data_IF_568468386311
#
_entry.id   IF_568468386311
#
_cell.length_a   1.000
_cell.length_b   1.000
_cell.length_c   1.000
_cell.angle_alpha   90.00
_cell.angle_beta   90.00
_cell.angle_gamma   90.00
#
_symmetry.space_group_name_H-M   'P 1'
#
loop_
_entity.id
_entity.type
_entity.pdbx_description
1 polymer ?
#
# COMPACT_ATOMS: atom_id res chain seq x y z
N UNK A 1 -9.65 -13.70 -5.20
CA UNK A 1 -8.48 -13.79 -5.23
C UNK A 1 -7.25 -13.41 -4.93
N UNK A 2 -7.00 -13.36 -3.42
CA UNK A 2 -5.83 -13.11 -3.03
C UNK A 2 -4.24 -12.93 -3.63
N UNK A 3 -4.01 -14.33 -4.58
CA UNK A 3 -3.26 -14.00 -5.52
C UNK A 3 -2.92 -13.64 -6.49
N UNK A 4 -2.71 -12.29 -6.97
CA UNK A 4 -2.55 -11.30 -8.44
C UNK A 4 -1.19 -11.43 -9.77
N UNK A 5 -1.77 -11.57 -10.25
CA UNK A 5 -0.73 -10.91 -11.44
C UNK A 5 -0.13 -9.74 -11.33
N UNK A 6 1.68 -9.46 -10.89
CA UNK A 6 2.26 -9.11 -11.04
C UNK A 6 2.26 -7.90 -12.53
N UNK A 7 1.26 -6.72 -12.57
CA UNK A 7 1.55 -5.91 -13.49
C UNK A 7 1.40 -4.38 -12.69
N UNK A 8 2.75 -3.64 -12.88
CA UNK A 8 3.02 -1.94 -12.01
C UNK A 8 2.22 -1.68 -13.30
N UNK A 9 1.19 -0.68 -12.30
CA UNK A 9 0.28 0.34 -13.18
C UNK A 9 1.03 2.25 -12.29
N UNK A 10 1.84 2.74 -12.92
CA UNK A 10 2.50 4.00 -12.33
C UNK A 10 2.24 5.13 -13.18
N UNK A 11 2.03 6.04 -11.92
CA UNK A 11 1.86 7.80 -12.18
C UNK A 11 3.17 8.08 -13.23
N UNK A 12 2.88 9.94 -12.74
CA UNK A 12 4.19 10.07 -13.60
C UNK A 12 4.82 10.35 -12.59
N UNK A 13 4.97 10.19 -10.87
CA UNK A 13 5.85 9.95 -10.13
C UNK A 13 6.15 9.04 -9.25
N UNK A 14 5.91 7.98 -10.54
CA UNK A 14 5.79 6.52 -9.68
C UNK A 14 5.76 5.98 -8.70
N UNK A 15 4.07 6.93 -8.38
CA UNK A 15 3.37 5.22 -7.55
C UNK A 15 2.34 4.80 -8.34
N UNK A 16 2.44 3.97 -7.27
CA UNK A 16 1.66 2.39 -7.99
C UNK A 16 -0.03 3.02 -7.74
N UNK A 17 -0.30 2.80 -8.58
CA UNK A 17 -1.85 3.10 -9.28
C UNK A 17 -2.89 1.82 -8.69
N UNK A 18 -2.08 0.53 -8.87
CA UNK A 18 -3.15 -0.29 -8.62
C UNK A 18 -3.56 -0.89 -7.06
N UNK A 19 -4.30 -1.39 -6.84
CA UNK A 19 -4.51 -1.48 -5.18
C UNK A 19 -4.25 -3.06 -5.12
N UNK A 20 -3.25 -3.33 -4.14
CA UNK A 20 -3.16 -4.22 -3.59
C UNK A 20 -4.49 -5.19 -2.98
N UNK A 21 -4.78 -6.28 -3.34
CA UNK A 21 -5.99 -6.75 -2.31
C UNK A 21 -7.09 -6.31 -2.50
N UNK A 22 -7.99 -6.11 -2.07
CA UNK A 22 -9.61 -5.06 -1.72
C UNK A 22 -9.41 -4.32 -0.56
N UNK A 23 -10.43 -3.99 0.04
CA UNK A 23 -10.69 -2.73 1.44
C UNK A 23 -11.41 -4.30 1.91
N UNK A 24 -12.16 -5.21 2.00
CA UNK A 24 -12.35 -6.16 3.02
C UNK A 24 -10.88 -6.70 3.61
N UNK A 25 -9.93 -6.99 2.72
CA UNK A 25 -8.84 -7.90 2.43
C UNK A 25 -7.79 -6.83 1.68
N UNK A 26 -7.13 -6.17 2.04
CA UNK A 26 -5.96 -5.25 2.02
C UNK A 26 -4.56 -6.18 1.97
N UNK A 27 -4.48 -7.10 0.97
CA UNK A 27 -3.95 -7.65 0.75
C UNK A 27 -3.71 -8.65 -0.25
N UNK A 28 -2.39 -8.76 -1.06
CA UNK A 28 -2.30 -9.38 -1.98
C UNK A 28 -0.82 -9.97 -2.13
N UNK A 29 -1.17 -11.29 -2.46
CA UNK A 29 -0.16 -11.98 -3.00
C UNK A 29 0.50 -12.19 -4.20
N UNK A 30 2.18 -12.24 -4.45
CA UNK A 30 2.62 -12.16 -5.91
C UNK A 30 3.47 -13.13 -5.94
N UNK A 31 3.47 -14.20 -7.24
CA UNK A 31 4.50 -14.87 -7.33
C UNK A 31 4.96 -14.81 -9.04
N UNK A 32 6.12 -14.52 -9.15
CA UNK A 32 6.84 -14.12 -10.39
C UNK A 32 8.72 -14.19 -10.69
N UNK A 33 8.60 -14.47 -11.63
CA UNK A 33 9.99 -15.03 -12.00
C UNK A 33 10.86 -13.67 -13.51
N UNK A 34 11.95 -13.38 -12.66
CA UNK A 34 13.03 -12.43 -13.37
C UNK A 34 13.91 -13.08 -13.88
N UNK A 35 14.33 -12.02 -15.25
CA UNK A 35 15.87 -13.06 -16.14
C UNK A 35 17.03 -12.54 -15.56
N UNK A 36 16.95 -11.13 -15.06
CA UNK A 36 18.57 -10.22 -14.84
C UNK A 36 18.04 -9.48 -16.13
N UNK A 37 17.48 -9.66 -17.19
CA UNK A 37 17.59 -8.45 -17.45
C UNK A 37 16.88 -7.28 -17.80
N UNK A 38 17.29 -5.90 -17.82
CA UNK A 38 16.53 -4.97 -17.88
C UNK A 38 15.38 -4.69 -17.85
N UNK A 39 14.72 -4.92 -18.99
CA UNK A 39 13.35 -5.02 -19.17
C UNK A 39 12.84 -5.60 -18.30
N UNK A 40 13.19 -6.58 -17.97
CA UNK A 40 12.63 -7.73 -16.62
C UNK A 40 12.87 -7.31 -15.55
N UNK A 41 13.16 -5.96 -15.38
CA UNK A 41 13.23 -5.76 -13.94
C UNK A 41 12.00 -4.85 -12.96
N UNK A 42 12.11 -4.82 -11.38
CA UNK A 42 10.63 -4.06 -11.43
C UNK A 42 11.19 -2.71 -11.17
N UNK A 43 10.46 -1.90 -12.44
CA UNK A 43 10.99 -0.52 -12.09
C UNK A 43 10.73 0.59 -10.82
N UNK A 44 11.74 1.74 -10.16
CA UNK A 44 11.80 2.63 -9.39
C UNK A 44 9.69 2.87 -9.23
N UNK A 45 9.26 2.23 -8.22
CA UNK A 45 7.77 2.43 -7.56
C UNK A 45 7.62 2.97 -6.36
N UNK A 46 6.58 3.36 -5.37
CA UNK A 46 6.30 3.31 -4.25
C UNK A 46 5.01 2.38 -4.29
N UNK A 47 4.45 2.72 -3.11
CA UNK A 47 2.84 2.52 -2.63
C UNK A 47 2.89 2.49 -0.72
N UNK A 48 1.77 2.74 -0.91
CA UNK A 48 1.17 3.16 0.38
C UNK A 48 1.32 1.35 1.84
N UNK A 49 1.59 0.54 1.10
CA UNK A 49 1.62 -0.40 2.02
C UNK A 49 2.67 -0.95 1.99
N UNK A 50 3.01 -1.82 3.03
CA UNK A 50 4.24 -2.50 3.51
C UNK A 50 4.03 -3.90 2.44
N UNK A 51 5.43 -3.84 2.24
CA UNK A 51 5.56 -5.13 1.32
C UNK A 51 6.68 -5.98 1.99
N UNK A 52 6.66 -7.28 1.96
CA UNK A 52 7.69 -8.32 2.33
C UNK A 52 7.58 -9.10 0.89
N UNK A 53 8.85 -9.00 0.53
CA UNK A 53 9.66 -10.07 -0.75
C UNK A 53 10.68 -11.31 -0.17
N UNK A 54 10.12 -12.09 -0.75
CA UNK A 54 11.12 -13.27 -0.33
C UNK A 54 11.70 -14.03 -1.17
N UNK A 55 13.04 -14.42 -1.77
CA UNK A 55 13.98 -15.44 -2.81
C UNK A 55 13.31 -16.83 -2.47
N UNK A 56 12.38 -17.27 -3.44
CA UNK A 56 12.61 -18.22 -3.48
C UNK A 56 13.89 -19.34 -4.20
N UNK A 57 14.10 -18.91 -5.18
CA UNK A 57 15.46 -18.89 -6.06
C UNK A 57 15.85 -18.18 -6.96
N UNK A 58 17.29 -18.15 -6.72
CA UNK A 58 18.05 -17.16 -7.08
C UNK A 58 18.37 -16.08 -6.20
N UNK A 59 18.66 -14.84 -6.79
CA UNK A 59 19.38 -13.47 -6.25
C UNK A 59 19.02 -12.77 -6.70
N UNK A 60 18.41 -11.80 -5.59
CA UNK A 60 17.54 -10.43 -5.98
C UNK A 60 18.75 -8.74 -5.43
N UNK A 61 18.85 -8.13 -6.30
CA UNK A 61 19.28 -6.94 -6.15
C UNK A 61 18.22 -5.70 -5.60
N UNK A 62 18.05 -5.54 -4.11
CA UNK A 62 16.99 -4.27 -4.65
C UNK A 62 17.42 -3.44 -3.76
N UNK A 63 17.08 -2.11 -4.11
CA UNK A 63 17.46 -0.93 -3.93
C UNK A 63 16.29 0.31 -3.26
N UNK A 64 16.94 0.89 -3.10
CA UNK A 64 15.73 1.58 -2.21
C UNK A 64 17.12 3.37 -2.43
N UNK A 65 16.81 4.68 -2.28
CA UNK A 65 17.39 5.34 -2.66
C UNK A 65 18.91 5.86 -1.86
N UNK A 66 18.69 5.66 -0.58
CA UNK A 66 20.06 5.73 0.10
C UNK A 66 20.96 4.38 0.14
N UNK A 67 20.67 3.61 -0.19
CA UNK A 67 21.14 1.97 -0.10
C UNK A 67 20.52 1.07 -1.24
N UNK A 68 21.66 -0.24 -1.33
CA UNK A 68 21.35 -1.46 -2.22
C UNK A 68 21.48 -2.70 -1.01
N UNK A 69 20.71 -3.63 -1.13
CA UNK A 69 20.68 -4.81 -0.77
C UNK A 69 20.80 -6.07 -1.70
N UNK A 70 21.47 -6.93 -1.51
CA UNK A 70 21.20 -8.50 -2.35
C UNK A 70 20.62 -9.55 -1.44
N UNK A 71 19.43 -9.87 -1.28
CA UNK A 71 18.54 -10.66 -0.95
C UNK A 71 18.85 -12.22 -1.75
N UNK A 72 19.40 -13.23 -1.02
CA UNK A 72 19.77 -14.40 -1.44
C UNK A 72 18.75 -15.86 -1.25
N UNK A 73 18.65 -16.62 -2.02
CA UNK A 73 17.71 -17.70 -1.88
C UNK A 73 17.45 -17.98 -0.04
N UNK A 74 16.17 -17.84 -0.04
CA UNK A 74 15.43 -17.93 1.18
C UNK A 74 15.29 -16.94 2.06
N UNK A 75 16.28 -16.17 1.98
CA UNK A 75 16.19 -14.96 2.61
C UNK A 75 14.89 -13.42 1.94
N UNK A 76 14.27 -12.97 2.78
CA UNK A 76 13.68 -11.64 2.50
C UNK A 76 14.09 -10.42 3.36
N UNK A 77 12.91 -9.45 2.25
CA UNK A 77 13.36 -8.15 2.58
C UNK A 77 12.18 -7.38 2.76
N UNK A 78 11.80 -6.40 4.08
CA UNK A 78 10.37 -5.93 3.93
C UNK A 78 11.33 -4.39 4.05
N UNK A 79 9.66 -3.91 3.03
CA UNK A 79 9.64 -2.52 2.74
C UNK A 79 8.83 -1.85 3.13
N UNK A 80 9.08 -1.09 3.43
CA UNK A 80 8.07 0.44 4.65
C UNK A 80 7.09 0.79 3.21
N UNK A 81 5.70 1.61 4.35
CA UNK A 81 5.16 2.42 3.79
C UNK A 81 5.97 3.50 3.01
N UNK A 82 5.15 3.72 1.49
CA UNK A 82 5.66 5.01 0.63
C UNK A 82 7.12 4.82 0.75
N UNK A 83 8.06 3.72 0.81
CA UNK A 83 9.33 4.04 0.49
C UNK A 83 9.64 3.99 -1.11
N UNK A 84 10.00 4.50 -1.58
CA UNK A 84 10.64 4.37 -3.43
C UNK A 84 11.59 2.83 -3.31
N UNK A 85 11.41 2.39 -4.50
CA UNK A 85 12.23 1.06 -4.43
C UNK A 85 12.34 0.69 -5.66
N UNK A 86 12.77 -0.37 -5.94
CA UNK A 86 13.32 -0.78 -7.43
C UNK A 86 14.27 -2.06 -7.32
N UNK A 87 13.91 -3.14 -7.69
CA UNK A 87 14.34 -4.60 -8.17
C UNK A 87 14.82 -5.00 -9.36
N UNK A 88 15.70 -6.02 -9.29
CA UNK A 88 16.38 -6.51 -10.88
C UNK A 88 16.85 -8.14 -10.19
N UNK A 89 16.12 -8.75 -10.41
CA UNK A 89 17.05 -10.24 -10.60
C UNK A 89 18.46 -10.17 -10.77
N UNK A 90 19.61 -10.74 -10.40
CA UNK A 90 21.06 -10.95 -10.87
C UNK A 90 21.52 -11.54 -12.03
N UNK A 91 20.75 -12.46 -11.57
CA UNK A 91 20.70 -13.53 -12.94
C UNK A 91 19.10 -13.96 -13.42
N UNK A 92 18.89 -15.23 -12.65
CA UNK A 92 17.55 -15.45 -12.36
C UNK A 92 17.20 -15.21 -10.96
N UNK A 93 15.55 -14.97 -10.90
CA UNK A 93 15.53 -14.97 -9.20
C UNK A 93 13.76 -15.56 -9.71
N UNK A 94 13.10 -16.36 -8.70
CA UNK A 94 11.99 -16.59 -8.36
C UNK A 94 11.50 -16.15 -6.85
N UNK A 95 10.79 -14.98 -7.21
CA UNK A 95 10.26 -14.04 -6.08
C UNK A 95 8.66 -14.53 -5.82
N UNK A 96 8.68 -14.01 -4.52
CA UNK A 96 7.45 -14.35 -4.08
C UNK A 96 7.48 -12.88 -2.95
N UNK A 97 6.27 -12.34 -3.28
CA UNK A 97 5.87 -11.06 -2.61
C UNK A 97 4.27 -11.13 -1.57
N UNK A 98 4.37 -10.28 -0.75
CA UNK A 98 2.86 -9.91 0.08
C UNK A 98 3.46 -8.62 0.52
N UNK A 99 2.01 -7.61 -0.16
CA UNK A 99 1.85 -6.33 -0.03
C UNK A 99 0.61 -6.35 0.47
N UNK A 100 0.78 -5.52 1.91
CA UNK A 100 -0.13 -5.39 2.59
C UNK A 100 -0.94 -3.83 3.29
N UNK A 101 -1.65 -3.65 3.34
CA UNK A 101 -1.95 -2.16 3.68
C UNK A 101 -1.99 -2.10 5.40
N UNK A 102 -1.44 -1.30 6.11
CA UNK A 102 -1.42 -1.29 7.93
C UNK A 102 -2.78 -1.88 8.37
N UNK A 103 -3.96 -0.90 7.36
CA UNK A 103 -5.21 -1.35 7.72
C UNK A 103 -5.28 -2.63 7.75
N UNK A 104 -4.80 -3.61 7.58
CA UNK A 104 -5.13 -5.31 7.75
C UNK A 104 -4.92 -5.54 9.04
N UNK A 105 -3.86 -4.74 9.85
CA UNK A 105 -3.61 -5.07 11.47
C UNK A 105 -4.17 -4.43 11.91
N UNK A 106 -4.07 -2.93 12.01
CA UNK A 106 -4.55 -1.92 12.81
C UNK A 106 -5.57 -1.89 13.53
N UNK A 107 -6.69 -2.72 12.75
CA UNK A 107 -8.47 -2.66 12.85
C UNK A 107 -8.70 -1.10 12.47
N UNK A 108 -9.43 -0.81 14.19
CA UNK A 108 -9.76 0.36 14.12
C UNK A 108 -8.70 1.72 14.34
N UNK A 109 -8.92 2.87 13.87
CA UNK A 109 -7.89 3.81 14.34
C UNK A 109 -7.16 3.66 15.37
N UNK A 110 -8.48 3.96 16.57
CA UNK A 110 -8.54 4.08 17.92
C UNK A 110 -7.68 2.75 18.98
N UNK A 111 -7.37 1.55 18.11
CA UNK A 111 -7.04 0.67 18.64
C UNK A 111 -6.28 1.00 19.14
N UNK A 112 -5.01 0.01 20.41
CA UNK A 112 -3.75 -0.07 20.87
C UNK A 112 -3.00 -0.39 19.42
N UNK A 113 -3.43 -1.57 19.19
CA UNK A 113 -2.44 -1.88 17.61
C UNK A 113 -2.21 -0.17 16.70
N UNK A 114 -2.86 0.15 16.15
CA UNK A 114 -2.91 1.60 15.53
C UNK A 114 -2.06 2.62 16.14
N UNK A 115 -2.18 2.94 17.19
CA UNK A 115 -1.53 3.84 18.20
C UNK A 115 0.15 3.55 18.64
N UNK A 116 -0.06 2.43 19.05
CA UNK A 116 1.36 2.05 19.48
C UNK A 116 2.40 1.12 18.84
N UNK A 117 1.64 0.66 17.76
CA UNK A 117 2.55 -0.13 16.73
C UNK A 117 2.38 -0.09 15.51
N UNK A 118 1.27 0.24 14.85
CA UNK A 118 1.30 0.19 13.46
C UNK A 118 2.00 1.05 12.93
N UNK A 119 0.88 2.27 13.19
CA UNK A 119 1.45 4.09 12.98
C UNK A 119 2.82 4.34 13.29
N UNK A 120 3.34 4.02 14.27
CA UNK A 120 4.80 4.38 14.19
C UNK A 120 5.36 4.09 13.36
N UNK A 121 5.41 2.65 13.52
CA UNK A 121 6.36 1.37 12.45
C UNK A 121 6.01 1.82 11.03
N UNK A 122 4.83 2.17 10.80
CA UNK A 122 4.58 2.62 9.20
C UNK A 122 4.83 4.33 8.71
N UNK A 123 5.55 5.06 10.21
CA UNK A 123 6.00 6.50 9.65
C UNK A 123 7.46 6.73 10.17
N UNK A 124 7.75 5.55 10.33
CA UNK A 124 9.22 5.84 10.77
C UNK A 124 10.35 5.68 10.00
N UNK A 125 11.07 6.66 10.11
CA UNK A 125 11.65 6.92 8.54
C UNK A 125 13.30 6.24 8.61
N UNK A 126 13.46 5.87 10.13
CA UNK A 126 14.65 4.74 9.98
C UNK A 126 14.31 3.59 9.46
N UNK A 127 13.03 3.16 9.56
CA UNK A 127 12.47 1.92 8.70
C UNK A 127 12.12 2.09 7.32
N UNK A 128 13.15 2.49 6.33
CA UNK A 128 12.60 2.40 4.92
C UNK A 128 12.89 1.12 4.54
N UNK A 129 13.93 0.29 4.87
CA UNK A 129 13.91 -1.44 4.45
C UNK A 129 13.97 -2.38 5.93
N UNK A 130 14.51 -3.42 5.43
CA UNK A 130 14.60 -4.42 6.71
C UNK A 130 15.13 -5.45 5.85
N UNK A 131 16.31 -5.98 5.77
CA UNK A 131 16.79 -7.79 5.65
C UNK A 131 16.24 -8.42 6.75
N UNK A 132 15.99 -9.40 6.52
CA UNK A 132 15.71 -10.61 7.06
C UNK A 132 16.23 -12.04 6.68
N UNK A 133 16.95 -12.32 7.72
CA UNK A 133 18.38 -13.27 6.90
C UNK A 133 17.39 -14.85 7.49
N UNK A 134 17.14 -15.71 6.73
CA UNK A 134 16.76 -17.28 7.42
C UNK A 134 17.75 -17.53 8.09
N UNK A 135 19.29 -17.08 8.70
CA UNK A 135 20.28 -17.68 9.34
C UNK A 135 20.04 -17.51 10.53
N UNK A 136 19.21 -16.20 10.60
CA UNK A 136 19.20 -15.28 11.96
C UNK A 136 17.68 -15.11 12.27
N UNK A 137 16.67 -15.47 10.92
CA UNK A 137 15.44 -14.79 11.33
C UNK A 137 14.42 -15.78 10.93
N UNK A 138 14.78 -17.43 11.28
CA UNK A 138 14.14 -18.16 9.99
C UNK A 138 12.79 -18.64 10.85
N UNK A 139 12.05 -17.76 11.62
CA UNK A 139 11.13 -17.55 12.27
C UNK A 139 9.88 -16.76 11.63
N UNK A 140 10.36 -15.64 11.39
CA UNK A 140 9.99 -14.47 10.48
C UNK A 140 9.84 -14.87 9.30
N UNK A 141 10.65 -15.80 8.92
CA UNK A 141 10.97 -16.58 7.49
C UNK A 141 9.62 -17.39 6.84
N UNK A 142 9.22 -18.40 8.01
CA UNK A 142 7.91 -18.84 8.39
C UNK A 142 6.98 -18.82 8.19
N UNK A 143 6.86 -17.42 9.48
CA UNK A 143 5.77 -16.52 9.28
C UNK A 143 5.04 -16.36 7.46
N UNK A 144 6.38 -15.82 7.12
CA UNK A 144 6.07 -15.04 5.46
C UNK A 144 5.27 -16.49 4.65
N UNK A 145 6.33 -17.31 4.71
CA UNK A 145 5.31 -18.30 3.83
C UNK A 145 4.38 -18.95 4.38
N UNK A 146 3.91 -19.07 5.68
CA UNK A 146 2.68 -19.51 6.14
C UNK A 146 1.50 -18.56 5.53
N UNK A 147 1.65 -17.37 5.75
CA UNK A 147 0.64 -16.05 4.91
C UNK A 147 0.81 -16.53 3.64
N UNK A 148 1.47 -16.43 2.61
CA UNK A 148 2.03 -16.62 1.47
C UNK A 148 0.84 -17.99 0.74
N UNK A 149 1.54 -18.91 1.60
CA UNK A 149 0.67 -20.60 1.31
C UNK A 149 -0.62 -20.08 1.30
N UNK A 150 -1.29 -19.26 2.25
CA UNK A 150 -2.36 -19.38 2.64
C UNK A 150 -3.42 -18.63 1.74
N UNK A 151 -2.73 -17.74 1.30
CA UNK A 151 -3.24 -16.69 -0.01
C UNK A 151 -3.30 -17.86 -0.84
N UNK A 152 -1.99 -18.74 -1.23
CA UNK A 152 -2.20 -19.08 -2.22
C UNK A 152 -3.28 -20.39 -2.90
N UNK A 153 -3.64 -20.98 -1.39
CA UNK A 153 -4.26 -22.13 -1.02
C UNK A 153 -5.74 -21.70 -0.68
N UNK A 154 -6.01 -20.34 -0.50
CA UNK A 154 -7.25 -19.57 0.42
C UNK A 154 -7.79 -20.81 0.88
N UNK A 155 -7.50 -21.98 1.81
CA UNK A 155 -8.65 -22.38 2.38
C UNK A 155 -9.64 -21.80 3.55
N UNK A 156 -10.45 -22.17 3.96
CA UNK A 156 -11.80 -21.08 4.38
C UNK A 156 -11.25 -20.73 5.83
N UNK A 157 -11.09 -19.22 5.97
CA UNK A 157 -10.24 -18.88 6.90
C UNK A 157 -8.97 -18.15 7.02
N UNK A 158 -8.21 -18.35 5.32
CA UNK A 158 -7.37 -17.86 4.83
C UNK A 158 -6.69 -16.86 5.58
N UNK A 159 -7.73 -16.06 5.35
CA UNK A 159 -7.24 -14.29 6.02
C UNK A 159 -7.33 -14.23 7.46
N UNK A 160 -7.45 -14.85 8.43
CA UNK A 160 -7.22 -14.87 9.55
C UNK A 160 -5.59 -15.60 10.16
N UNK A 161 -5.00 -16.31 8.89
CA UNK A 161 -4.13 -17.09 9.00
C UNK A 161 -2.53 -16.01 8.80
N UNK A 162 -3.35 -15.37 7.02
CA UNK A 162 -2.36 -14.25 6.55
C UNK A 162 -2.30 -12.83 8.10
N UNK A 163 -3.48 -12.59 8.25
CA UNK A 163 -3.58 -11.53 9.62
C UNK A 163 -2.76 -11.62 10.68
N UNK A 164 -2.68 -13.14 11.19
CA UNK A 164 -1.97 -13.53 12.57
C UNK A 164 -0.47 -13.73 11.79
N UNK A 165 0.18 -13.99 10.63
CA UNK A 165 1.67 -14.38 10.36
C UNK A 165 2.25 -12.99 9.88
N UNK A 166 1.13 -11.65 9.37
CA UNK A 166 1.61 -10.87 9.38
C UNK A 166 1.63 -10.02 10.55
N UNK A 167 0.85 -10.06 11.71
CA UNK A 167 0.69 -9.05 12.64
C UNK A 167 2.37 -9.68 13.34
N UNK A 168 2.76 -10.64 13.37
CA UNK A 168 4.21 -11.51 13.45
C UNK A 168 5.13 -10.90 13.25
N UNK A 169 5.04 -10.49 12.22
CA UNK A 169 6.04 -9.89 10.93
C UNK A 169 5.92 -8.37 11.64
N UNK A 170 5.06 -7.84 11.51
CA UNK A 170 4.71 -6.49 12.20
C UNK A 170 5.20 -6.11 13.54
N UNK A 171 5.42 -6.93 14.95
CA UNK A 171 5.65 -7.12 15.97
C UNK A 171 7.23 -6.92 16.20
N UNK A 172 7.70 -7.88 15.25
CA UNK A 172 8.93 -8.25 15.03
C UNK A 172 9.95 -6.99 14.86
N UNK A 173 9.05 -6.57 13.64
CA UNK A 173 10.11 -5.09 12.78
C UNK A 173 9.86 -3.84 14.26
N UNK A 174 8.57 -3.73 14.94
CA UNK A 174 8.12 -2.91 16.14
C UNK A 174 9.45 -2.96 16.59
N UNK A 175 10.01 -4.52 17.55
CA UNK A 175 10.79 -4.72 18.24
C UNK A 175 12.31 -4.26 17.39
N UNK A 176 12.69 -4.53 16.19
CA UNK A 176 13.78 -4.18 15.91
C UNK A 176 13.92 -3.00 16.05
N UNK A 177 12.96 -2.06 15.53
CA UNK A 177 13.74 -0.61 15.20
C UNK A 177 12.39 0.25 16.61
N UNK A 178 12.87 -0.40 17.81
CA UNK A 178 12.12 0.09 19.51
C UNK A 178 12.80 1.13 19.33
N UNK A 179 14.20 1.45 19.43
CA UNK A 179 14.51 2.54 20.29
C UNK A 179 14.15 3.93 19.12
N UNK A 180 14.25 3.93 17.91
CA UNK A 180 13.49 4.49 16.91
C UNK A 180 12.05 4.63 17.10
N UNK A 181 11.12 3.87 17.42
CA UNK A 181 9.93 4.54 17.31
C UNK A 181 9.62 4.99 18.72
N UNK A 182 10.51 5.00 19.83
CA UNK A 182 10.57 5.31 21.35
C UNK A 182 10.49 6.73 21.21
N UNK A 183 10.88 7.46 20.31
CA UNK A 183 11.27 9.35 20.08
C UNK A 183 10.13 9.95 20.19
N UNK A 184 9.90 10.38 21.19
CA UNK A 184 8.55 11.64 22.07
C UNK A 184 7.72 12.07 20.72
N UNK A 185 6.88 11.70 20.48
CA UNK A 185 5.63 12.74 19.63
C UNK A 185 5.91 13.73 18.91
N UNK A 186 6.77 14.76 20.04
CA UNK A 186 7.28 16.60 19.98
C UNK A 186 8.30 16.62 19.23
N UNK A 187 8.74 15.06 18.56
CA UNK A 187 10.15 15.09 17.68
C UNK A 187 9.64 14.39 16.46
N UNK A 188 8.55 13.64 16.45
CA UNK A 188 7.67 12.92 14.71
C UNK A 188 7.44 14.05 14.01
N UNK A 189 7.83 14.63 12.71
CA UNK A 189 7.54 15.50 12.21
C UNK A 189 6.51 16.07 12.19
N UNK A 190 5.94 17.32 12.31
CA UNK A 190 4.95 18.23 12.24
C UNK A 190 4.02 17.76 11.09
N UNK A 191 5.02 17.36 9.56
CA UNK A 191 4.55 16.94 8.93
C UNK A 191 3.68 16.02 9.17
N UNK A 192 4.04 15.06 9.53
CA UNK A 192 3.18 13.13 9.57
C UNK A 192 2.31 13.62 10.06
N UNK A 193 2.13 14.19 11.42
CA UNK A 193 1.05 14.67 12.09
C UNK A 193 -0.14 15.65 11.41
N UNK A 194 0.43 16.39 10.46
CA UNK A 194 -0.51 17.25 9.45
C UNK A 194 -0.85 16.45 8.64
N UNK A 195 -0.14 15.88 7.66
CA UNK A 195 -0.68 14.82 6.34
C UNK A 195 -2.05 13.64 6.70
N UNK A 196 -1.66 13.24 8.39
CA UNK A 196 -2.45 12.13 9.18
C UNK A 196 -4.00 13.07 9.43
N UNK A 197 -3.82 13.99 9.67
CA UNK A 197 -5.17 15.34 10.39
C UNK A 197 -5.64 15.22 8.24
N UNK A 198 -5.09 15.47 7.58
CA UNK A 198 -5.36 15.90 6.20
C UNK A 198 -6.21 14.69 5.97
N UNK A 199 -5.46 13.43 5.46
CA UNK A 199 -5.99 12.07 5.01
C UNK A 199 -7.65 11.69 6.01
N UNK A 200 -7.23 11.99 7.18
CA UNK A 200 -8.45 11.53 8.12
C UNK A 200 -9.53 12.81 7.69
N UNK A 201 -9.29 13.88 6.88
CA UNK A 201 -10.22 15.07 6.71
C UNK A 201 -10.51 14.31 5.31
N UNK A 202 -9.70 14.07 4.37
CA UNK A 202 -10.38 13.96 2.95
C UNK A 202 -11.01 11.95 3.39
N UNK A 203 -10.90 11.17 4.03
CA UNK A 203 -11.48 9.58 4.19
C UNK A 203 -13.12 10.16 4.25
N UNK A 204 -12.96 11.07 5.45
CA UNK A 204 -14.83 11.39 6.05
C UNK A 204 -15.34 12.31 5.03
N UNK A 205 -14.67 13.11 4.68
CA UNK A 205 -15.76 14.14 3.84
C UNK A 205 -15.73 13.87 1.82
N UNK A 206 -14.71 13.03 1.62
CA UNK A 206 -14.66 12.74 0.28
C UNK A 206 -15.42 12.83 -0.99
N UNK A 207 -17.24 12.66 -0.71
CA UNK A 207 -18.27 12.27 -0.64
C UNK A 207 -18.86 14.01 -0.84
N UNK A 208 -18.27 15.07 -0.02
CA UNK A 208 -18.52 16.86 -0.14
C UNK A 208 -17.71 17.41 -1.16
N UNK A 209 -17.94 18.60 -1.50
CA UNK A 209 -17.15 19.30 -2.09
C UNK A 209 -16.19 19.57 -2.00
N UNK A 210 -14.99 19.25 -1.48
CA UNK A 210 -13.43 19.23 -0.69
C UNK A 210 -12.92 20.17 -1.46
N UNK A 211 -11.99 21.67 -1.21
CA UNK A 211 -11.37 22.29 -1.86
C UNK A 211 -10.01 22.21 -0.62
N UNK A 212 -8.92 22.80 -1.38
CA UNK A 212 -7.72 22.95 -0.98
C UNK A 212 -7.39 23.51 -0.09
N UNK A 213 -8.39 24.64 0.73
CA UNK A 213 -8.43 24.95 2.04
C UNK A 213 -8.99 24.28 2.97
N UNK A 214 -9.80 23.65 2.97
CA UNK A 214 -10.84 22.81 4.10
C UNK A 214 -9.74 21.70 4.24
N UNK A 215 -9.16 21.07 3.54
CA UNK A 215 -7.69 20.29 3.73
C UNK A 215 -6.49 20.35 4.60
N UNK A 216 -5.95 22.03 4.02
CA UNK A 216 -5.19 22.90 4.83
C UNK A 216 -5.69 23.22 6.43
N UNK A 217 -7.16 23.80 6.14
CA UNK A 217 -7.54 24.10 7.75
C UNK A 217 -7.49 23.10 8.30
N UNK A 218 -7.87 21.58 7.92
CA UNK A 218 -8.06 20.16 9.08
C UNK A 218 -6.18 19.82 9.98
N UNK A 219 -5.47 20.64 8.96
CA UNK A 219 -4.21 20.41 9.75
C UNK A 219 -3.87 21.73 10.49
N UNK A 220 -4.38 22.56 10.38
CA UNK A 220 -4.20 24.07 11.38
C UNK A 220 -3.01 24.74 10.20
N UNK A 221 -2.92 24.60 8.74
CA UNK A 221 -1.93 24.90 7.87
C UNK A 221 -2.32 26.31 7.26
N UNK A 222 -1.37 26.61 6.04
CA UNK A 222 -2.13 27.10 5.15
C UNK A 222 -1.68 26.34 3.76
N UNK A 223 -2.72 26.57 2.63
CA UNK A 223 -2.55 25.83 1.38
C UNK A 223 -1.24 25.50 0.72
N UNK A 224 -0.23 26.33 0.98
CA UNK A 224 1.20 26.11 0.22
C UNK A 224 1.63 25.12 0.87
N UNK A 225 1.49 25.08 2.49
CA UNK A 225 2.32 23.86 3.38
C UNK A 225 1.40 22.86 3.26
N UNK A 226 -0.38 23.01 2.84
CA UNK A 226 -0.77 21.68 2.68
C UNK A 226 0.08 20.90 1.05
N UNK A 227 0.34 21.44 0.48
CA UNK A 227 0.76 21.11 -0.90
C UNK A 227 2.07 20.81 -0.65
N UNK A 228 3.00 21.35 -0.03
CA UNK A 228 4.42 21.33 0.41
C UNK A 228 4.25 19.72 1.16
N UNK A 229 3.57 19.16 2.24
CA UNK A 229 3.61 17.96 3.29
C UNK A 229 3.02 16.78 2.53
N UNK A 230 1.75 17.33 1.35
CA UNK A 230 1.08 16.35 0.25
C UNK A 230 2.18 15.98 -0.30
N UNK A 231 3.12 16.53 -1.11
CA UNK A 231 3.94 16.94 -2.25
C UNK A 231 5.32 15.32 -1.55
N UNK A 232 5.77 16.32 -0.38
CA UNK A 232 6.94 15.48 0.47
C UNK A 232 6.57 14.05 0.86
N UNK A 233 5.49 13.84 1.77
CA UNK A 233 4.52 12.55 2.23
C UNK A 233 3.96 11.73 1.22
N UNK A 234 3.23 12.17 0.42
CA UNK A 234 2.14 11.43 -0.47
C UNK A 234 2.53 11.45 -1.86
N UNK A 235 3.57 12.49 -2.48
CA UNK A 235 3.94 12.85 -3.77
C UNK A 235 2.98 12.71 -4.63
N UNK A 236 1.16 13.16 -4.17
CA UNK A 236 0.42 14.06 -5.14
C UNK A 236 0.07 14.92 -4.43
N UNK A 237 -0.91 15.88 -5.35
CA UNK A 237 -1.40 17.18 -4.38
C UNK A 237 -2.67 16.48 -3.92
N UNK A 238 -2.76 17.40 -2.37
CA UNK A 238 -4.46 17.21 -2.05
C UNK A 238 -5.46 16.70 -2.64
N UNK A 239 -5.75 17.56 -3.86
CA UNK A 239 -7.02 16.85 -5.20
C UNK A 239 -6.86 15.87 -5.57
N UNK A 240 -5.27 15.39 -6.00
CA UNK A 240 -4.97 14.42 -6.83
C UNK A 240 -5.39 12.86 -5.81
N UNK A 241 -4.96 12.91 -4.41
CA UNK A 241 -5.26 11.75 -3.36
C UNK A 241 -6.97 11.86 -2.94
N UNK A 242 -7.53 13.12 -3.19
CA UNK A 242 -9.21 12.91 -2.98
C UNK A 242 -9.80 12.10 -4.19
N UNK A 243 -9.08 13.01 -5.46
CA UNK A 243 -10.16 12.05 -6.59
C UNK A 243 -9.14 10.48 -6.73
N UNK A 244 -8.18 10.13 -6.37
CA UNK A 244 -7.94 8.48 -6.40
C UNK A 244 -8.82 7.94 -5.33
N UNK A 245 -8.46 8.60 -4.11
CA UNK A 245 -9.53 7.82 -2.75
C UNK A 245 -10.97 7.67 -3.32
N UNK A 246 -11.71 8.96 -3.86
CA UNK A 246 -13.12 8.47 -4.84
C UNK A 246 -13.40 7.70 -5.78
N UNK A 247 -12.31 7.89 -6.62
CA UNK A 247 -12.39 6.32 -7.59
C UNK A 247 -12.06 4.72 -7.10
N UNK A 248 -11.34 4.81 -5.87
CA UNK A 248 -11.19 3.49 -5.54
C UNK A 248 -12.59 3.55 -4.21
N UNK A 249 -13.16 4.18 -3.68
CA UNK A 249 -14.65 4.06 -3.19
C UNK A 249 -15.44 4.06 -4.03
N UNK A 250 -15.33 3.87 -5.24
CA UNK A 250 -16.32 4.03 -6.31
C UNK A 250 -16.41 2.91 -6.99
N UNK A 251 -15.17 2.14 -7.17
CA UNK A 251 -14.68 0.73 -7.56
C UNK A 251 -15.77 -0.43 -6.67
N UNK A 252 -15.44 -0.08 -5.21
CA UNK A 252 -16.02 -0.84 -4.06
C UNK A 252 -17.84 -0.73 -4.09
N UNK A 253 -18.44 0.16 -4.80
CA UNK A 253 -19.72 0.33 -5.04
C UNK A 253 -19.86 -0.36 -6.31
N UNK A 254 -19.10 -0.47 -6.98
CA UNK A 254 -19.32 -0.92 -8.10
C UNK A 254 -19.89 -2.43 -8.10
N UNK A 255 -19.06 -3.29 -7.08
CA UNK A 255 -19.06 -4.98 -6.58
C UNK A 255 -19.95 -4.91 -5.69
N UNK A 256 -20.14 -3.96 -4.67
CA UNK A 256 -21.35 -4.55 -3.79
C UNK A 256 -22.51 -4.07 -3.80
N UNK A 257 -22.85 -2.95 -4.87
CA UNK A 257 -24.32 -2.43 -5.18
C UNK A 257 -24.52 -2.08 -6.56
N UNK A 258 -24.26 -4.22 -6.62
CA UNK A 258 -24.73 -4.29 -8.46
C UNK A 258 -25.66 -3.20 -8.87
N UNK A 259 -26.93 -3.09 -8.37
CA UNK A 259 -28.56 -2.09 -8.39
C UNK A 259 -28.05 -0.95 -8.61
N UNK A 260 -27.42 -0.38 -8.08
CA UNK A 260 -27.00 1.36 -8.84
C UNK A 260 -26.53 1.30 -9.64
N UNK A 261 -27.00 2.77 -10.46
CA UNK A 261 -26.38 3.00 -11.85
C UNK A 261 -24.85 3.57 -11.52
N UNK A 262 -24.64 3.72 -12.26
CA UNK A 262 -22.78 3.97 -12.69
C UNK A 262 -23.19 5.85 -12.37
N UNK A 263 -24.34 6.02 -12.66
CA UNK A 263 -24.62 8.01 -12.43
C UNK A 263 -24.37 7.91 -10.78
N UNK A 264 -25.52 7.23 -10.43
CA UNK A 264 -25.67 6.92 -8.89
C UNK A 264 -24.21 7.07 -7.69
N UNK A 265 -23.31 6.05 -8.77
CA UNK A 265 -22.34 5.79 -7.60
C UNK A 265 -21.18 6.86 -8.10
N UNK A 266 -21.35 7.55 -9.05
CA UNK A 266 -20.62 8.49 -9.29
C UNK A 266 -20.90 10.11 -8.12
N UNK A 267 -22.01 10.22 -7.95
CA UNK A 267 -22.55 10.95 -7.21
C UNK A 267 -22.50 10.64 -5.83
N UNK A 268 -22.47 9.35 -5.12
CA UNK A 268 -22.14 8.89 -3.85
C UNK A 268 -20.53 9.11 -3.79
N UNK A 269 -19.92 9.21 -4.85
CA UNK A 269 -18.50 9.36 -4.64
C UNK A 269 -18.48 10.60 -4.64
N UNK A 270 -18.96 11.78 -4.71
CA UNK A 270 -18.43 13.28 -5.18
C UNK A 270 -18.10 13.60 -6.10
N UNK A 271 -18.42 12.66 -7.12
CA UNK A 271 -18.23 13.25 -8.79
C UNK A 271 -19.91 14.25 -9.67
N UNK A 272 -19.38 15.48 -9.82
CA UNK A 272 -20.26 16.30 -10.00
C UNK A 272 -20.81 16.21 -11.83
N UNK A 273 -20.24 15.19 -12.50
CA UNK A 273 -20.30 14.03 -13.48
C UNK A 273 -20.02 12.51 -13.77
N UNK A 274 -21.04 11.85 -13.90
CA UNK A 274 -20.93 10.62 -14.38
C UNK A 274 -19.67 10.34 -15.89
N UNK A 275 -19.65 10.89 -16.17
CA UNK A 275 -18.81 11.18 -17.36
C UNK A 275 -17.31 11.60 -16.93
N UNK A 276 -16.89 12.72 -16.12
CA UNK A 276 -15.65 12.86 -15.56
C UNK A 276 -15.38 11.39 -14.55
N UNK A 277 -16.43 11.17 -13.91
CA UNK A 277 -16.06 10.04 -13.10
C UNK A 277 -15.60 8.79 -13.80
N UNK A 278 -16.22 8.38 -14.61
CA UNK A 278 -15.85 7.07 -16.05
C UNK A 278 -14.39 7.56 -16.62
N UNK A 279 -14.32 8.69 -17.07
CA UNK A 279 -12.99 8.83 -17.61
C UNK A 279 -11.91 9.22 -17.14
N UNK A 280 -12.20 9.62 -15.46
CA UNK A 280 -10.96 9.35 -14.56
C UNK A 280 -11.11 7.91 -13.99
N UNK A 281 -11.92 6.78 -13.84
CA UNK A 281 -11.80 5.21 -13.19
C UNK A 281 -11.04 4.67 -14.58
N UNK A 282 -11.29 4.93 -15.97
CA UNK A 282 -10.56 4.18 -16.98
C UNK A 282 -8.96 4.65 -17.18
N UNK A 283 -8.98 5.74 -16.52
CA UNK A 283 -6.92 6.48 -16.12
C UNK A 283 -6.86 5.54 -15.21
N UNK A 284 -7.43 5.34 -14.29
CA UNK A 284 -7.30 4.05 -13.10
C UNK A 284 -7.00 3.17 -13.39
N UNK A 285 -8.30 2.61 -13.38
CA UNK A 285 -8.53 0.47 -13.83
C UNK A 285 -8.14 0.23 -14.95
N UNK A 286 -7.86 1.54 -16.12
CA UNK A 286 -7.76 0.88 -17.33
C UNK A 286 -8.98 0.03 -18.38
N UNK A 287 -10.31 0.12 -17.69
CA UNK A 287 -11.33 -0.17 -17.78
C UNK A 287 -12.36 0.71 -17.56
N UNK A 288 -13.30 0.56 -18.11
CA UNK A 288 -14.66 1.37 -17.92
C UNK A 288 -15.41 0.88 -16.55
N UNK A 289 -16.40 1.90 -16.16
CA UNK A 289 -16.85 1.10 -14.64
C UNK A 289 -17.66 0.16 -14.93
N UNK A 290 -18.35 0.04 -16.34
CA UNK A 290 -19.53 -0.53 -16.56
C UNK A 290 -18.73 -1.93 -17.18
N UNK A 291 -17.29 -1.79 -17.38
CA UNK A 291 -16.38 -3.29 -17.87
C UNK A 291 -15.98 -3.59 -16.64
N UNK A 292 -15.67 -3.09 -15.23
CA UNK A 292 -15.06 -3.25 -14.41
C UNK A 292 -15.92 -4.23 -13.62
N UNK A 293 -17.14 -4.03 -13.31
CA UNK A 293 -18.55 -4.40 -12.03
C UNK A 293 -18.88 -5.37 -13.53
N UNK A 294 -18.61 -6.09 -14.62
CA UNK A 294 -18.95 -7.20 -15.59
C UNK A 294 -17.55 -8.22 -15.30
N UNK A 295 -16.47 -7.89 -15.52
CA UNK A 295 -15.48 -8.78 -14.81
C UNK A 295 -15.26 -9.18 -13.55
N UNK A 296 -15.78 -8.85 -12.18
CA UNK A 296 -16.29 -9.73 -11.25
C UNK A 296 -17.17 -10.47 -10.80
N UNK A 297 -18.12 -10.39 -11.70
CA UNK A 297 -19.26 -11.13 -11.61
C UNK A 297 -19.35 -12.48 -12.68
N UNK A 298 -18.22 -12.43 -13.81
CA UNK A 298 -18.20 -13.60 -14.45
C UNK A 298 -16.82 -14.45 -13.77
#
# INVERSE_FOLDING_TARGET
MALQECRLNLNQKLKELRPHGTLEFPCAGYSSYYTGRQEDSIPWHWHEEIEMVYVAEGRLELKIPSESFYVETGDAFVINSNVLHYAIAADYCKLHSLVFHPALILGNEDSVFAKKYIRPLASCHAFSGCAVSRLENAHVIQWFCSAFDAIVQEPPGFEFVVRENLSRVCFFLTEKFKDELEVPETLQSQDNLRIRKMLEYIQKYYFDDIKLADIAKAADIGERECLRCFQKTIQLSPIQYVLKYRIIRGAEMLLHNPENSISEIATACGFESPSNFSKIFKRFYKCTPREYRKKEND
#
